data_IF_099555150652
#
_entry.id   IF_099555150652
#
_cell.length_a   1.000
_cell.length_b   1.000
_cell.length_c   1.000
_cell.angle_alpha   90.00
_cell.angle_beta   90.00
_cell.angle_gamma   90.00
#
_symmetry.space_group_name_H-M   'P 1'
#
loop_
_entity.id
_entity.type
_entity.pdbx_description
1 polymer ?
#
# COMPACT_ATOMS: atom_id res chain seq x y z
N UNK A 1 -1.71 25.43 -7.12
CA UNK A 1 -1.02 23.83 -6.74
C UNK A 1 -1.40 23.09 -7.84
N UNK A 2 -0.04 21.91 -8.45
CA UNK A 2 -0.47 21.20 -9.60
C UNK A 2 -0.90 19.99 -8.52
N UNK A 3 -2.15 19.57 -9.29
CA UNK A 3 -2.58 18.08 -8.47
C UNK A 3 -1.80 16.91 -8.83
N UNK A 4 -1.37 17.33 -9.91
CA UNK A 4 0.18 15.95 -10.51
C UNK A 4 0.94 15.86 -9.18
N UNK A 5 0.95 17.28 -8.65
CA UNK A 5 2.16 17.29 -7.88
C UNK A 5 1.83 16.74 -6.31
N UNK A 6 0.70 17.13 -6.29
CA UNK A 6 -0.24 16.65 -4.86
C UNK A 6 -0.05 15.10 -4.42
N UNK A 7 -0.57 14.51 -5.72
CA UNK A 7 -0.58 13.11 -5.60
C UNK A 7 0.69 12.31 -5.38
N UNK A 8 1.71 12.56 -6.31
CA UNK A 8 2.99 12.86 -6.00
C UNK A 8 3.62 12.54 -4.56
N UNK A 9 3.21 13.59 -4.02
CA UNK A 9 3.95 14.11 -2.80
C UNK A 9 2.82 13.11 -1.68
N UNK A 10 1.65 13.11 -1.99
CA UNK A 10 0.95 11.73 -0.83
C UNK A 10 1.51 11.24 -1.22
N UNK A 11 1.52 10.25 -2.80
CA UNK A 11 2.79 9.21 -2.81
C UNK A 11 3.99 8.30 -1.97
N UNK A 12 4.51 9.61 -1.44
CA UNK A 12 6.04 10.07 -1.54
C UNK A 12 5.85 9.79 0.21
N UNK A 13 4.74 10.49 0.89
CA UNK A 13 4.54 10.18 2.57
C UNK A 13 3.86 8.73 2.55
N UNK A 14 3.50 8.40 2.18
CA UNK A 14 2.60 6.85 2.16
C UNK A 14 4.43 5.89 2.10
N UNK A 15 4.70 6.24 1.50
CA UNK A 15 6.06 5.33 1.10
C UNK A 15 6.91 5.10 2.13
N UNK A 16 6.99 6.40 3.00
CA UNK A 16 8.30 6.64 3.93
C UNK A 16 7.56 6.54 5.15
N UNK A 17 6.41 6.47 5.37
CA UNK A 17 5.68 6.35 6.42
C UNK A 17 5.80 4.61 6.48
N UNK A 18 5.12 3.95 5.48
CA UNK A 18 5.29 2.51 5.58
C UNK A 18 6.20 1.91 5.38
N UNK A 19 7.32 2.63 5.32
CA UNK A 19 8.97 2.10 5.29
C UNK A 19 9.45 2.08 6.88
N UNK A 20 8.75 3.04 7.17
CA UNK A 20 9.44 3.15 8.42
C UNK A 20 8.57 2.36 9.45
N UNK A 21 7.41 1.82 9.15
CA UNK A 21 6.47 0.87 10.07
C UNK A 21 6.73 -0.14 9.89
N UNK A 22 7.16 -0.52 8.71
CA UNK A 22 7.79 -1.93 8.81
C UNK A 22 9.11 -2.18 9.43
N UNK A 23 9.80 -1.18 9.18
CA UNK A 23 11.37 -0.95 10.11
C UNK A 23 11.26 -1.28 10.95
N UNK A 24 9.99 -0.60 12.20
CA UNK A 24 9.52 -0.72 13.27
C UNK A 24 8.89 -1.41 14.00
N UNK A 25 7.86 -2.78 13.06
CA UNK A 25 7.26 -3.47 13.48
C UNK A 25 8.16 -4.96 13.14
N UNK A 26 8.90 -4.62 12.16
CA UNK A 26 9.89 -6.33 11.50
C UNK A 26 10.97 -6.16 11.80
N UNK A 27 11.96 -4.72 11.91
CA UNK A 27 13.19 -5.03 12.72
C UNK A 27 14.02 -4.68 11.02
N UNK A 28 13.52 -4.67 10.33
CA UNK A 28 14.11 -4.70 8.67
C UNK A 28 12.74 -4.35 7.88
N UNK A 29 13.87 -3.30 6.09
CA UNK A 29 12.51 -3.43 5.43
C UNK A 29 12.28 -4.15 4.44
N UNK A 30 11.03 -4.55 3.51
CA UNK A 30 10.80 -5.55 2.99
C UNK A 30 10.78 -4.93 1.88
N UNK A 31 10.71 -5.74 0.54
CA UNK A 31 10.39 -5.24 -0.70
C UNK A 31 8.61 -4.81 -0.86
N UNK A 32 8.97 -4.14 -1.50
CA UNK A 32 7.78 -3.54 -2.28
C UNK A 32 7.31 -4.38 -3.24
N UNK A 33 5.40 -4.55 -3.18
CA UNK A 33 5.14 -5.22 -4.14
C UNK A 33 4.97 -4.66 -5.75
N UNK A 34 5.40 -3.29 -5.74
CA UNK A 34 4.98 -2.65 -6.96
C UNK A 34 3.41 -2.18 -6.54
N UNK A 35 2.83 -2.06 -5.93
CA UNK A 35 1.34 -1.67 -5.88
C UNK A 35 1.42 -0.37 -4.75
N UNK A 36 1.06 0.54 -4.90
CA UNK A 36 0.38 1.88 -3.87
C UNK A 36 -0.63 2.01 -3.75
N UNK A 37 -1.51 1.87 -3.10
CA UNK A 37 -2.81 2.27 -2.51
C UNK A 37 -2.85 4.32 -1.84
N UNK A 38 -3.80 4.52 -2.78
CA UNK A 38 -3.63 6.15 -2.34
C UNK A 38 -5.20 6.70 -1.73
N UNK A 39 -5.37 6.73 -0.37
CA UNK A 39 -6.84 7.00 0.07
C UNK A 39 -7.25 8.24 0.00
N UNK A 40 -8.28 8.83 -0.38
CA UNK A 40 -8.81 9.72 -0.53
C UNK A 40 -9.88 10.80 0.92
N UNK A 41 -9.41 11.61 1.30
CA UNK A 41 -10.31 11.67 2.76
C UNK A 41 -11.19 13.40 2.36
N UNK A 42 -11.57 13.22 1.11
CA UNK A 42 -12.65 13.69 0.19
C UNK A 42 -13.51 12.90 -0.98
N UNK A 43 -14.54 13.75 -1.25
CA UNK A 43 -15.47 13.42 -2.35
C UNK A 43 -14.40 13.79 -3.61
N UNK A 44 -13.67 14.97 -3.10
CA UNK A 44 -13.36 16.45 -4.05
C UNK A 44 -11.81 15.81 -4.50
N UNK A 45 -11.18 15.23 -3.67
CA UNK A 45 -9.96 14.79 -4.03
C UNK A 45 -10.16 13.25 -4.55
N UNK A 46 -11.23 12.90 -3.95
CA UNK A 46 -11.18 11.17 -5.03
C UNK A 46 -11.21 11.58 -6.39
N UNK A 47 -12.10 12.53 -6.44
CA UNK A 47 -12.15 13.10 -7.97
C UNK A 47 -11.36 13.81 -8.58
N UNK A 48 -10.19 14.58 -8.36
CA UNK A 48 -8.89 15.17 -8.53
C UNK A 48 -8.11 13.71 -8.68
N UNK A 49 -7.87 13.03 -8.24
CA UNK A 49 -6.84 11.97 -7.91
C UNK A 49 -7.14 10.97 -8.88
N UNK A 50 -8.36 10.78 -9.17
CA UNK A 50 -8.82 9.36 -10.08
C UNK A 50 -8.71 10.10 -11.76
N UNK A 51 -8.83 11.27 -11.37
CA UNK A 51 -8.37 12.09 -12.67
C UNK A 51 -6.66 12.13 -13.21
N UNK A 52 -6.28 12.66 -12.35
CA UNK A 52 -5.09 12.15 -12.29
C UNK A 52 -4.31 10.58 -12.68
N UNK A 53 -5.03 9.79 -11.79
CA UNK A 53 -4.38 8.38 -12.18
C UNK A 53 -4.71 8.17 -13.66
N UNK A 54 -5.91 8.24 -14.53
CA UNK A 54 -6.60 7.95 -15.51
C UNK A 54 -5.32 8.56 -16.53
N UNK A 55 -4.95 10.03 -16.51
CA UNK A 55 -3.98 10.23 -17.23
C UNK A 55 -2.17 9.93 -17.24
N UNK A 56 -2.00 8.81 -15.78
CA UNK A 56 -1.09 8.12 -16.04
C UNK A 56 -0.74 6.84 -15.77
N UNK A 57 -2.01 6.19 -16.03
CA UNK A 57 -2.36 4.75 -16.13
C UNK A 57 -2.87 4.15 -17.45
N UNK A 58 -2.51 3.15 -17.37
CA UNK A 58 -3.61 2.49 -18.19
C UNK A 58 -4.57 2.42 -18.57
N UNK A 59 -5.34 2.49 -19.38
CA UNK A 59 -7.40 2.48 -19.27
C UNK A 59 -7.75 0.56 -19.16
N UNK A 60 -8.62 0.50 -18.19
CA UNK A 60 -8.97 -0.81 -17.70
C UNK A 60 -10.11 -0.76 -18.32
N UNK A 61 -11.10 -1.72 -19.00
CA UNK A 61 -12.31 -2.55 -18.95
C UNK A 61 -12.75 -3.14 -17.93
N UNK A 62 -11.39 -3.85 -17.38
CA UNK A 62 -12.16 -4.33 -15.98
C UNK A 62 -13.29 -3.72 -14.88
N UNK A 63 -13.82 -3.98 -14.54
CA UNK A 63 -15.35 -3.29 -13.32
C UNK A 63 -14.28 -3.60 -12.55
N UNK A 64 -13.92 -5.04 -12.36
CA UNK A 64 -13.35 -5.28 -10.89
C UNK A 64 -11.72 -4.78 -10.99
N UNK A 65 -11.65 -4.21 -11.70
CA UNK A 65 -9.72 -3.73 -11.64
C UNK A 65 -9.69 -2.60 -10.32
N UNK A 66 -9.10 -2.62 -9.44
CA UNK A 66 -8.08 -2.35 -8.19
C UNK A 66 -7.57 -1.52 -8.80
N UNK A 67 -5.90 -1.74 -8.86
CA UNK A 67 -4.21 -1.38 -9.31
C UNK A 67 -4.81 -0.75 -10.72
N UNK A 68 -4.03 0.47 -11.02
CA UNK A 68 -3.84 0.32 -12.62
C UNK A 68 -2.58 0.84 -12.79
N UNK A 69 -2.02 -0.09 -14.00
CA UNK A 69 -0.48 -0.17 -14.45
C UNK A 69 -0.35 1.00 -14.96
N UNK A 70 0.84 1.77 -13.97
CA UNK A 70 1.19 2.98 -15.20
C UNK A 70 1.90 3.51 -15.97
N UNK A 71 2.07 3.90 -16.74
CA UNK A 71 2.58 4.27 -18.05
C UNK A 71 4.11 4.30 -18.15
N UNK A 72 4.55 5.56 -16.70
CA UNK A 72 6.00 5.26 -16.27
C UNK A 72 5.76 4.86 -14.54
N UNK A 73 6.98 4.17 -14.21
CA UNK A 73 6.71 3.78 -12.65
C UNK A 73 7.22 5.13 -12.15
N UNK A 74 6.92 5.04 -10.84
CA UNK A 74 7.02 6.27 -9.87
C UNK A 74 8.07 5.41 -9.12
N UNK A 75 9.14 6.19 -9.28
CA UNK A 75 10.34 6.09 -8.65
C UNK A 75 10.93 6.99 -7.41
N UNK A 76 10.44 6.82 -6.17
CA UNK A 76 10.73 7.15 -4.95
C UNK A 76 12.58 7.03 -4.54
N UNK A 77 13.46 8.38 -4.44
CA UNK A 77 14.58 8.29 -4.52
C UNK A 77 15.07 7.39 -2.79
N UNK A 78 16.04 6.84 -2.80
CA UNK A 78 16.54 6.00 -1.50
C UNK A 78 16.29 8.04 -0.23
N UNK A 79 16.23 7.72 0.56
CA UNK A 79 16.54 8.76 1.33
C UNK A 79 16.67 8.30 2.93
N UNK A 80 17.98 8.77 3.30
CA UNK A 80 18.69 8.26 5.11
C UNK A 80 19.10 6.77 4.76
N UNK A 81 18.00 5.82 5.44
CA UNK A 81 18.16 4.39 5.85
C UNK A 81 16.91 3.91 4.74
N UNK A 82 16.01 4.58 4.33
CA UNK A 82 14.87 3.95 3.46
C UNK A 82 15.54 3.84 2.35
N UNK A 83 15.57 2.64 1.50
CA UNK A 83 16.14 2.24 0.05
C UNK A 83 15.11 2.84 -1.13
N UNK A 84 15.65 3.05 -2.05
CA UNK A 84 14.74 3.33 -3.27
C UNK A 84 13.58 2.31 -3.75
N UNK A 85 12.32 2.88 -3.68
CA UNK A 85 11.23 2.56 -4.00
C UNK A 85 10.76 2.81 -5.84
N UNK A 86 10.36 1.67 -6.03
CA UNK A 86 9.14 1.81 -7.38
C UNK A 86 7.96 0.97 -7.57
N UNK A 87 7.00 1.79 -7.38
CA UNK A 87 5.79 1.69 -8.02
C UNK A 87 5.25 1.56 -9.59
N UNK A 88 4.30 0.73 -9.96
CA UNK A 88 4.06 0.25 -10.96
C UNK A 88 2.95 0.21 -11.34
N UNK A 89 2.12 0.25 -9.92
CA UNK A 89 0.39 -0.06 -9.79
C UNK A 89 -0.30 1.01 -8.89
N UNK A 90 -1.18 1.52 -9.37
CA UNK A 90 -1.69 2.72 -8.40
C UNK A 90 -3.36 2.17 -8.08
N UNK A 91 -3.85 2.45 -6.89
CA UNK A 91 -4.89 2.16 -6.83
C UNK A 91 -5.27 4.07 -5.94
N UNK A 92 -6.46 4.34 -6.67
CA UNK A 92 -7.18 5.39 -5.68
C UNK A 92 -8.14 4.81 -4.85
N UNK A 93 -8.39 4.91 -3.84
CA UNK A 93 -9.51 4.38 -3.20
C UNK A 93 -10.42 5.93 -2.44
N UNK A 94 -11.95 5.68 -2.92
CA UNK A 94 -12.75 6.48 -2.49
C UNK A 94 -12.78 6.72 -0.77
N UNK A 95 -13.19 7.63 -0.10
CA UNK A 95 -13.82 8.29 1.03
C UNK A 95 -13.96 6.56 1.60
N UNK A 96 -13.81 6.82 2.49
CA UNK A 96 -14.28 5.38 3.34
C UNK A 96 -14.45 5.96 4.62
N UNK A 97 -15.65 5.99 5.14
CA UNK A 97 -16.48 5.88 6.58
C UNK A 97 -16.32 4.70 7.55
N UNK A 98 -15.15 4.02 7.47
CA UNK A 98 -14.67 3.08 8.52
C UNK A 98 -13.35 3.37 9.03
N UNK A 99 -13.59 2.40 10.57
CA UNK A 99 -12.07 3.40 10.75
C UNK A 99 -10.97 2.93 9.84
N UNK A 100 -10.94 2.57 9.40
CA UNK A 100 -9.64 2.69 7.57
C UNK A 100 -9.57 4.04 7.20
N UNK A 101 -10.78 4.74 7.58
CA UNK A 101 -10.94 5.91 6.66
C UNK A 101 -9.91 6.92 7.13
N UNK A 102 -9.73 6.75 8.38
CA UNK A 102 -8.11 7.59 9.12
C UNK A 102 -7.18 7.70 8.36
N UNK A 103 -6.73 6.51 7.44
CA UNK A 103 -5.57 6.14 7.29
C UNK A 103 -5.12 7.13 5.47
N UNK A 104 -4.37 7.88 4.90
CA UNK A 104 -4.07 8.29 3.56
C UNK A 104 -3.49 7.30 2.66
N UNK A 105 -3.06 6.13 2.92
CA UNK A 105 -2.85 5.43 1.92
C UNK A 105 -2.19 3.61 2.32
N UNK A 106 -1.99 2.83 1.63
CA UNK A 106 -1.38 1.87 2.15
C UNK A 106 -0.03 1.34 0.55
N UNK A 107 1.03 0.48 1.40
CA UNK A 107 1.77 -0.26 0.70
C UNK A 107 1.89 -1.49 1.33
N UNK A 108 1.90 -2.28 -0.39
CA UNK A 108 1.68 -3.72 -0.43
C UNK A 108 3.74 -4.28 -0.48
N UNK A 109 3.78 -4.90 0.85
CA UNK A 109 5.03 -5.39 1.14
C UNK A 109 5.31 -7.08 0.71
N UNK A 110 6.06 -7.51 0.02
CA UNK A 110 6.33 -9.20 -0.22
C UNK A 110 7.75 -9.69 0.42
N UNK A 111 6.90 -11.07 0.96
CA UNK A 111 8.16 -11.77 1.21
C UNK A 111 7.75 -13.60 0.20
N UNK A 112 9.05 -14.24 0.29
CA UNK A 112 8.69 -15.56 -0.26
C UNK A 112 7.99 -15.90 0.65
N UNK A 113 6.83 -17.52 0.37
CA UNK A 113 6.11 -18.21 0.83
C UNK A 113 6.20 -18.81 2.16
N UNK A 114 7.85 -19.22 2.27
CA UNK A 114 8.77 -19.76 4.31
C UNK A 114 8.72 -18.49 4.44
N UNK A 115 9.50 -17.04 4.34
CA UNK A 115 9.39 -16.22 5.12
C UNK A 115 8.04 -15.64 5.55
N UNK A 116 7.27 -15.82 4.86
CA UNK A 116 5.56 -15.29 4.91
C UNK A 116 5.06 -16.20 6.15
N UNK A 117 5.05 -17.44 5.52
CA UNK A 117 4.67 -18.59 6.75
C UNK A 117 5.53 -18.23 8.18
N UNK A 118 6.20 -18.33 8.32
CA UNK A 118 7.23 -17.75 9.51
C UNK A 118 6.50 -16.30 10.01
N UNK A 119 6.60 -15.08 9.49
CA UNK A 119 6.07 -14.29 10.11
C UNK A 119 4.77 -14.25 10.45
N UNK A 120 3.46 -14.82 9.87
CA UNK A 120 2.73 -15.10 10.05
C UNK A 120 2.26 -15.76 12.04
N UNK A 121 3.16 -17.16 11.16
CA UNK A 121 3.19 -17.55 13.10
C UNK A 121 3.46 -17.15 14.01
N UNK A 122 4.68 -16.19 14.02
CA UNK A 122 5.19 -14.87 14.78
C UNK A 122 4.12 -14.09 15.41
N UNK A 123 3.31 -13.15 14.21
CA UNK A 123 2.31 -12.70 14.89
C UNK A 123 0.98 -13.90 15.37
N UNK A 124 0.67 -14.24 14.98
CA UNK A 124 -0.64 -15.65 15.42
C UNK A 124 -0.50 -15.77 17.07
N UNK A 125 1.52 -15.61 16.87
CA UNK A 125 1.83 -16.25 18.74
C UNK A 125 1.90 -15.36 19.57
N UNK A 126 1.61 -13.68 19.51
CA UNK A 126 1.52 -12.16 19.60
C UNK A 126 2.88 -11.88 19.85
N UNK A 127 3.68 -12.50 19.00
CA UNK A 127 5.52 -12.00 19.10
C UNK A 127 5.93 -10.80 18.35
N UNK A 128 4.94 -10.38 17.55
CA UNK A 128 5.65 -9.24 16.76
C UNK A 128 4.16 -7.87 17.25
N UNK A 129 4.56 -7.04 17.73
CA UNK A 129 3.54 -5.69 18.36
C UNK A 129 3.71 -5.14 17.25
N UNK A 130 2.25 -4.51 16.79
CA UNK A 130 1.53 -3.45 15.63
C UNK A 130 2.09 -3.98 14.40
N UNK A 131 1.45 -5.70 14.52
CA UNK A 131 1.11 -6.44 13.44
C UNK A 131 -0.47 -7.26 13.61
N UNK A 132 -1.08 -7.79 12.91
CA UNK A 132 -2.17 -8.64 12.99
C UNK A 132 -2.52 -9.23 12.00
N UNK A 133 -2.96 -10.38 12.11
CA UNK A 133 -3.62 -11.08 10.46
C UNK A 133 -5.18 -9.88 10.23
N UNK A 134 -4.70 -9.76 8.93
CA UNK A 134 -6.14 -8.93 8.16
C UNK A 134 -7.49 -9.95 8.35
N UNK A 135 -8.25 -9.54 9.03
CA UNK A 135 -9.37 -10.43 9.22
C UNK A 135 -10.40 -10.15 8.37
N UNK A 136 -10.38 -10.35 6.50
CA UNK A 136 -10.82 -10.28 5.65
C UNK A 136 -10.99 -11.82 5.03
N UNK A 137 -12.59 -12.14 4.53
CA UNK A 137 -12.65 -13.28 4.15
C UNK A 137 -11.83 -13.59 2.73
N UNK A 138 -10.66 -14.87 2.17
CA UNK A 138 -10.16 -15.07 1.05
C UNK A 138 -9.12 -13.85 1.09
N UNK A 139 -8.23 -13.11 2.18
CA UNK A 139 -7.48 -12.27 2.04
C UNK A 139 -6.28 -13.16 2.94
N UNK A 140 -4.98 -13.48 2.49
CA UNK A 140 -3.81 -13.98 3.25
C UNK A 140 -2.87 -12.94 3.60
N UNK A 141 -3.28 -11.83 4.30
CA UNK A 141 -2.48 -10.60 4.33
C UNK A 141 -2.03 -10.25 6.03
N UNK A 142 -0.66 -10.17 6.57
CA UNK A 142 -0.36 -9.48 8.00
C UNK A 142 -0.84 -7.73 7.79
N UNK A 143 -1.20 -7.01 8.30
CA UNK A 143 -1.60 -5.82 8.50
C UNK A 143 -0.66 -5.41 9.48
N UNK A 144 0.24 -4.33 9.28
CA UNK A 144 1.13 -3.40 10.08
C UNK A 144 0.23 -1.92 10.46
N UNK A 145 0.09 -1.90 11.29
CA UNK A 145 -0.47 -0.69 12.30
C UNK A 145 0.12 0.15 13.19
N UNK A 146 0.26 1.38 13.73
CA UNK A 146 0.47 1.86 14.98
C UNK A 146 -0.48 3.27 15.21
N UNK A 147 -1.13 2.98 16.72
CA UNK A 147 -1.44 4.48 16.35
C UNK A 147 -0.54 5.66 16.13
N UNK A 148 0.55 6.13 15.43
CA UNK A 148 1.20 7.42 15.34
C UNK A 148 1.32 7.47 14.10
N UNK A 149 0.86 6.61 12.80
CA UNK A 149 0.91 6.71 11.52
C UNK A 149 -0.44 7.10 10.91
N UNK A 150 -0.39 7.77 9.97
CA UNK A 150 -1.79 8.13 9.08
C UNK A 150 -1.74 7.15 7.66
N UNK A 151 -0.59 6.05 7.79
CA UNK A 151 -0.69 4.94 7.03
C UNK A 151 -0.52 3.49 7.27
N UNK A 152 -0.96 2.68 6.81
CA UNK A 152 -1.26 0.91 6.80
C UNK A 152 -0.39 0.44 6.10
N UNK A 153 0.78 -0.85 6.05
CA UNK A 153 1.60 -1.43 5.50
C UNK A 153 0.62 -3.06 5.28
N UNK A 154 0.74 -3.70 4.38
CA UNK A 154 0.40 -4.86 4.43
C UNK A 154 1.85 -5.62 4.08
N UNK A 155 1.50 -7.43 4.40
CA UNK A 155 2.60 -7.93 4.19
C UNK A 155 1.83 -9.37 3.94
N UNK A 156 2.74 -9.85 2.43
CA UNK A 156 1.85 -10.89 1.98
C UNK A 156 2.97 -11.88 1.09
N UNK A 157 2.69 -12.39 0.38
CA UNK A 157 3.49 -13.19 -0.95
C UNK A 157 3.06 -12.31 -1.72
N UNK A 158 4.12 -12.54 -2.81
CA UNK A 158 4.34 -11.99 -4.42
C UNK A 158 2.80 -12.32 -4.87
N UNK A 159 2.59 -13.67 -5.42
CA UNK A 159 1.37 -14.07 -5.98
C UNK A 159 0.28 -13.57 -5.31
N UNK A 160 -0.03 -13.55 -3.85
CA UNK A 160 -1.02 -12.71 -3.22
C UNK A 160 -1.05 -10.86 -3.68
N UNK A 161 0.01 -10.50 -3.49
CA UNK A 161 -0.32 -8.59 -3.90
C UNK A 161 -0.49 -8.85 -5.40
N UNK A 162 0.23 -9.76 -6.44
CA UNK A 162 -0.06 -9.69 -7.50
C UNK A 162 -1.76 -9.77 -7.89
N UNK A 163 -1.99 -10.83 -7.42
CA UNK A 163 -3.90 -11.10 -7.06
C UNK A 163 -4.93 -10.03 -6.63
N UNK A 164 -4.30 -9.24 -5.62
CA UNK A 164 -4.84 -8.58 -5.83
C UNK A 164 -5.20 -6.94 -6.10
N UNK A 165 -4.58 -7.28 -7.19
CA UNK A 165 -4.59 -6.02 -8.26
C UNK A 165 -6.10 -5.89 -9.11
N UNK A 166 -7.23 -6.99 -9.09
CA UNK A 166 -8.16 -7.00 -9.52
C UNK A 166 -8.99 -7.97 -8.39
N UNK A 167 -10.12 -7.06 -7.67
CA UNK A 167 -11.24 -7.18 -6.72
C UNK A 167 -11.58 -8.48 -6.64
N UNK A 168 -11.51 -9.65 -6.10
CA UNK A 168 -11.64 -11.28 -6.09
C UNK A 168 -12.59 -11.21 -4.69
#
# INVERSE_FOLDING_TARGET
MNCHQELLNRIKHINFVCQKLCKITLGRYLKVSGNIGVFSQSVEEYKIFTKVRDEITEPSTNPNQKYYHLYNPIIIPAEIDIPETTYTHLYIRKLDSTPYGRYLGDVDFVLDSGEYIELKNKVLSGTVKGAEIYDRPGWDTIQLTTPNFDCVAYVSTKEFAEKVRVKF
#
